data_IF_318534480455
#
_entry.id   IF_318534480455
#
_cell.length_a   1.000
_cell.length_b   1.000
_cell.length_c   1.000
_cell.angle_alpha   90.00
_cell.angle_beta   90.00
_cell.angle_gamma   90.00
#
_symmetry.space_group_name_H-M   'P 1'
#
loop_
_entity.id
_entity.type
_entity.pdbx_description
1 polymer ?
#
# COMPACT_ATOMS: atom_id res chain seq x y z
N UNK A 1 10.78 1.12 -5.40
CA UNK A 1 9.19 1.24 -3.99
C UNK A 1 9.76 0.08 -3.31
N UNK A 2 10.59 -1.11 -3.09
CA UNK A 2 11.09 -2.40 -2.56
C UNK A 2 11.59 -1.27 -1.58
N UNK A 3 13.08 -1.09 -1.66
CA UNK A 3 13.84 -0.62 -0.79
C UNK A 3 13.59 0.12 -0.21
N UNK A 4 12.66 1.25 -0.52
CA UNK A 4 12.04 2.32 0.15
C UNK A 4 10.96 1.78 1.10
N UNK A 5 10.67 0.67 0.94
CA UNK A 5 9.74 0.15 2.16
C UNK A 5 10.53 -0.31 3.12
N UNK A 6 11.43 -0.97 2.66
CA UNK A 6 12.85 -1.49 3.73
C UNK A 6 13.41 -0.44 4.13
N UNK A 7 13.69 0.79 4.04
CA UNK A 7 13.91 1.54 4.90
C UNK A 7 13.62 2.63 5.92
N UNK A 8 12.02 2.39 5.35
CA UNK A 8 11.26 3.25 6.07
C UNK A 8 10.91 2.35 7.19
N UNK A 9 10.72 0.82 7.31
CA UNK A 9 10.62 -0.04 8.45
C UNK A 9 11.98 0.32 8.78
N UNK A 10 13.39 0.06 8.37
CA UNK A 10 14.36 -0.20 9.21
C UNK A 10 14.58 1.51 10.08
N UNK A 11 13.60 2.35 9.46
CA UNK A 11 13.73 3.76 10.58
C UNK A 11 12.82 3.79 11.38
N UNK A 12 11.49 2.93 11.43
CA UNK A 12 10.79 3.21 12.47
C UNK A 12 10.05 1.63 12.90
N UNK A 13 10.71 0.32 12.64
CA UNK A 13 10.58 -0.80 12.81
C UNK A 13 9.10 -1.65 12.85
N UNK A 14 7.92 -0.82 11.66
CA UNK A 14 7.13 -1.48 11.40
C UNK A 14 6.93 -1.52 10.28
N UNK A 15 5.78 -2.96 9.81
CA UNK A 15 5.11 -3.50 8.54
C UNK A 15 5.23 -1.99 7.61
N UNK A 16 5.27 -1.40 6.44
CA UNK A 16 5.08 -0.47 5.56
C UNK A 16 4.89 -1.17 4.65
N UNK A 17 3.59 -0.31 3.99
CA UNK A 17 2.70 -0.04 2.85
C UNK A 17 3.17 0.91 2.13
N UNK A 18 3.42 0.84 0.96
CA UNK A 18 3.57 1.93 -0.19
C UNK A 18 2.52 1.76 -1.11
N UNK A 19 1.80 2.92 -1.53
CA UNK A 19 0.95 3.10 -2.56
C UNK A 19 1.95 3.56 -3.57
N UNK A 20 1.38 2.56 -4.76
CA UNK A 20 1.54 3.29 -6.16
C UNK A 20 0.27 3.49 -6.80
N UNK A 21 -0.65 4.13 -6.53
CA UNK A 21 -2.05 3.97 -7.39
C UNK A 21 -1.86 5.94 -7.40
N UNK A 22 -1.04 6.55 -7.20
CA UNK A 22 -0.86 7.65 -7.96
C UNK A 22 0.25 8.07 -8.80
N UNK A 23 0.53 6.90 -9.25
CA UNK A 23 1.49 7.12 -10.80
C UNK A 23 0.38 6.94 -11.84
N UNK A 24 0.32 8.49 -12.29
CA UNK A 24 -0.88 8.62 -13.54
C UNK A 24 -0.54 8.11 -14.86
N UNK A 25 -1.34 7.58 -15.38
CA UNK A 25 -0.82 6.90 -16.98
C UNK A 25 -0.06 5.04 -16.98
N UNK A 26 -0.38 4.65 -15.42
CA UNK A 26 0.23 3.32 -15.73
C UNK A 26 -0.75 2.58 -15.98
N UNK A 27 -0.61 1.44 -16.38
CA UNK A 27 -1.65 0.30 -16.87
C UNK A 27 -2.28 -0.35 -15.39
N UNK A 28 -1.23 -0.35 -14.52
CA UNK A 28 -1.44 -1.29 -13.34
C UNK A 28 -0.86 -0.23 -12.19
N UNK A 29 -2.04 -0.13 -11.18
CA UNK A 29 -1.41 0.07 -9.84
C UNK A 29 -0.92 -0.66 -9.08
N UNK A 30 0.37 -0.73 -8.45
CA UNK A 30 1.19 -1.61 -7.66
C UNK A 30 1.67 -0.90 -6.69
N UNK A 31 1.02 -1.67 -5.45
CA UNK A 31 1.57 -1.51 -4.25
C UNK A 31 2.69 -2.64 -3.44
N UNK A 32 3.27 -1.80 -2.67
CA UNK A 32 4.34 -2.68 -2.01
C UNK A 32 4.36 -3.06 -0.76
N UNK A 33 4.43 -3.99 -0.17
CA UNK A 33 4.86 -4.21 1.41
C UNK A 33 5.42 -4.72 2.33
N UNK A 34 6.16 -4.56 3.01
CA UNK A 34 7.35 -4.77 3.44
C UNK A 34 6.44 -5.10 5.60
N UNK A 35 6.79 -6.63 5.15
CA UNK A 35 5.84 -6.69 6.38
C UNK A 35 7.32 -6.89 7.69
N UNK A 36 9.11 -6.59 7.29
CA UNK A 36 9.80 -6.99 8.04
C UNK A 36 10.36 -8.51 7.90
N UNK A 37 10.03 -9.33 7.10
CA UNK A 37 10.48 -10.47 6.56
C UNK A 37 10.67 -10.67 4.89
N UNK A 38 9.68 -10.10 4.13
CA UNK A 38 9.67 -10.14 2.82
C UNK A 38 8.76 -8.71 2.17
N UNK A 39 9.25 -8.91 0.93
CA UNK A 39 8.23 -8.29 -0.07
C UNK A 39 7.16 -8.87 -0.45
N UNK A 40 6.09 -8.32 -0.48
CA UNK A 40 4.59 -8.49 -1.26
C UNK A 40 4.57 -7.26 -2.12
N UNK A 41 3.91 -7.67 -3.32
CA UNK A 41 3.59 -6.98 -4.13
C UNK A 41 1.91 -7.33 -4.87
N UNK A 42 1.32 -5.72 -4.42
CA UNK A 42 -0.41 -6.06 -5.00
C UNK A 42 -0.77 -5.44 -5.77
N UNK A 43 -1.43 -6.15 -7.48
CA UNK A 43 -1.39 -5.31 -8.44
C UNK A 43 -2.79 -5.15 -9.00
N UNK A 44 -3.20 -4.71 -9.15
CA UNK A 44 -4.66 -3.96 -9.74
C UNK A 44 -4.47 -3.04 -10.76
N UNK A 45 -5.35 -3.60 -11.84
CA UNK A 45 -5.58 -2.49 -13.24
C UNK A 45 -5.68 -1.19 -12.38
N UNK A 46 -4.80 -0.12 -13.63
CA UNK A 46 -5.15 1.40 -12.86
C UNK A 46 -6.54 1.69 -13.62
N UNK A 47 -7.06 2.29 -12.29
CA UNK A 47 -8.66 2.78 -12.95
C UNK A 47 -8.22 4.41 -13.22
N UNK A 48 -8.76 4.68 -14.66
CA UNK A 48 -8.88 5.63 -15.25
C UNK A 48 -9.71 6.38 -15.14
N UNK A 49 -9.92 8.16 -14.91
CA UNK A 49 -11.21 9.03 -14.60
C UNK A 49 -11.98 8.92 -13.30
N UNK A 50 -11.27 8.33 -12.05
CA UNK A 50 -11.65 8.67 -11.03
C UNK A 50 -11.73 9.58 -10.03
N UNK A 51 -11.74 10.08 -9.09
CA UNK A 51 -11.77 11.17 -8.30
C UNK A 51 -10.74 10.50 -7.52
N UNK A 52 -9.33 10.43 -7.31
CA UNK A 52 -8.36 10.09 -6.11
C UNK A 52 -8.60 10.75 -4.59
N UNK A 53 -9.07 11.53 -4.39
CA UNK A 53 -9.59 12.05 -2.72
C UNK A 53 -9.99 10.77 -1.91
N UNK A 54 -9.77 11.24 -0.74
CA UNK A 54 -9.48 9.66 0.19
C UNK A 54 -9.41 8.70 -0.15
N UNK A 55 -8.74 8.12 -1.08
CA UNK A 55 -8.35 6.65 -1.06
C UNK A 55 -7.06 6.37 -0.41
N UNK A 56 -6.51 7.21 0.24
CA UNK A 56 -5.25 6.86 1.30
C UNK A 56 -6.00 6.94 2.68
N UNK A 57 -7.12 7.69 2.74
CA UNK A 57 -8.10 7.48 4.28
C UNK A 57 -8.52 6.42 3.91
N UNK A 58 -9.46 5.85 2.90
CA UNK A 58 -10.10 4.70 2.93
C UNK A 58 -9.04 3.45 2.97
N UNK A 59 -8.10 3.29 2.26
CA UNK A 59 -7.50 2.39 2.73
C UNK A 59 -6.65 2.37 3.88
N UNK A 60 -6.21 2.96 4.27
CA UNK A 60 -6.11 2.60 6.05
C UNK A 60 -7.08 2.53 7.01
N UNK A 61 -7.99 2.96 6.70
CA UNK A 61 -9.31 2.53 7.76
C UNK A 61 -10.44 1.05 7.15
N UNK A 62 -9.83 0.61 6.09
CA UNK A 62 -10.19 -0.19 5.95
C UNK A 62 -9.12 -1.88 6.20
N UNK A 63 -7.56 -1.31 6.20
CA UNK A 63 -6.55 -2.05 7.09
C UNK A 63 -6.80 -1.93 8.40
N UNK A 64 -6.89 -0.62 9.34
CA UNK A 64 -7.28 -0.70 10.46
C UNK A 64 -8.67 -1.76 11.15
N UNK A 65 -9.96 -1.41 9.97
CA UNK A 65 -10.99 -2.32 10.08
C UNK A 65 -10.66 -4.07 10.55
N UNK A 66 -9.98 -4.18 9.26
CA UNK A 66 -9.81 -5.70 8.84
C UNK A 66 -8.93 -6.18 9.89
N UNK A 67 -7.68 -5.69 10.87
CA UNK A 67 -7.12 -5.80 12.06
C UNK A 67 -8.02 -6.32 13.35
N UNK A 68 -8.65 -4.86 13.60
CA UNK A 68 -9.99 -4.89 14.48
C UNK A 68 -10.65 -5.96 14.74
N UNK A 69 -11.04 -6.30 13.34
CA UNK A 69 -11.52 -7.93 13.35
C UNK A 69 -10.93 -9.12 13.48
N UNK A 70 -9.60 -9.11 13.85
CA UNK A 70 -8.64 -9.73 13.91
C UNK A 70 -8.68 -11.01 12.79
N UNK A 71 -8.66 -10.28 11.52
CA UNK A 71 -8.50 -10.62 10.33
C UNK A 71 -6.91 -10.80 9.90
N UNK A 72 -6.05 -11.28 10.19
CA UNK A 72 -4.80 -11.42 9.93
C UNK A 72 -4.44 -12.40 8.69
#
# INVERSE_FOLDING_TARGET
MPDLAKEIFEKFKVPTLLKGGHLQNEKVAIDVLYDGKKISKFEKPFVNGFYPHGTGCTYSSAIASYLALGKI
#
